data_IF_403344712659
#
_entry.id   IF_403344712659
#
_cell.length_a   1.000
_cell.length_b   1.000
_cell.length_c   1.000
_cell.angle_alpha   90.00
_cell.angle_beta   90.00
_cell.angle_gamma   90.00
#
_symmetry.space_group_name_H-M   'P 1'
#
loop_
_entity.id
_entity.type
_entity.pdbx_description
1 polymer ?
#
# COMPACT_ATOMS: atom_id res chain seq x y z
N UNK A 1 -8.50 -2.44 24.50
CA UNK A 1 -7.78 -1.27 24.73
C UNK A 1 -6.90 -1.06 23.68
N UNK A 2 -7.37 0.50 23.13
CA UNK A 2 -6.40 1.52 22.13
C UNK A 2 -5.22 2.29 23.09
N UNK A 3 -4.16 2.47 22.87
CA UNK A 3 -2.85 3.51 23.84
C UNK A 3 -2.77 4.48 22.84
N UNK A 4 -1.95 5.00 23.25
CA UNK A 4 -1.11 5.78 22.29
C UNK A 4 -1.38 7.24 21.51
N UNK A 5 -1.16 7.30 20.14
CA UNK A 5 -1.34 8.06 19.06
C UNK A 5 -2.96 8.11 18.62
N UNK A 6 -3.27 6.89 18.54
CA UNK A 6 -4.59 6.14 18.21
C UNK A 6 -5.83 7.11 19.34
N UNK A 7 -5.28 6.85 20.79
CA UNK A 7 -6.00 6.70 21.73
C UNK A 7 -6.41 8.40 21.77
N UNK A 8 -5.14 9.28 21.47
CA UNK A 8 -5.05 10.16 21.97
C UNK A 8 -5.98 11.22 20.79
N UNK A 9 -5.68 10.30 19.55
CA UNK A 9 -6.64 11.30 18.59
C UNK A 9 -7.93 10.81 18.49
N UNK A 10 -8.90 9.85 18.85
CA UNK A 10 -9.99 9.53 19.60
C UNK A 10 -10.55 10.87 20.72
N UNK A 11 -9.87 10.93 21.67
CA UNK A 11 -10.06 11.79 22.53
C UNK A 11 -9.92 13.04 22.54
N UNK A 12 -8.97 13.54 21.64
CA UNK A 12 -8.68 15.23 21.97
C UNK A 12 -9.32 15.50 20.73
N UNK A 13 -8.98 14.75 19.43
CA UNK A 13 -9.37 15.28 17.96
C UNK A 13 -10.64 15.18 17.38
N UNK A 14 -11.12 13.80 17.86
CA UNK A 14 -12.48 13.47 17.49
C UNK A 14 -13.28 14.00 18.48
N UNK A 15 -12.72 14.04 19.64
CA UNK A 15 -13.78 14.60 20.85
C UNK A 15 -14.80 13.57 21.54
N UNK A 16 -14.23 11.97 21.11
CA UNK A 16 -15.55 10.58 21.20
C UNK A 16 -15.38 11.00 22.75
N UNK A 17 -16.49 10.18 23.05
CA UNK A 17 -17.51 10.03 24.74
C UNK A 17 -17.38 8.60 24.94
N UNK A 18 -17.44 8.23 26.38
CA UNK A 18 -18.44 6.89 26.31
C UNK A 18 -19.56 6.59 25.38
N UNK A 19 -19.97 5.38 25.23
CA UNK A 19 -21.02 5.20 24.49
C UNK A 19 -20.70 5.01 23.03
N UNK A 20 -19.77 6.32 22.67
CA UNK A 20 -19.85 6.37 20.74
C UNK A 20 -19.07 4.98 20.01
N UNK A 21 -19.90 4.58 19.21
CA UNK A 21 -19.33 3.46 18.77
C UNK A 21 -18.23 4.13 17.58
N UNK A 22 -17.27 3.04 17.40
CA UNK A 22 -16.18 3.09 16.10
C UNK A 22 -16.04 2.08 15.57
N UNK A 23 -15.02 1.76 14.64
CA UNK A 23 -14.27 0.85 13.69
C UNK A 23 -13.27 0.54 14.02
N UNK A 24 -13.00 -0.55 14.93
CA UNK A 24 -11.40 -1.08 15.00
C UNK A 24 -11.34 -1.87 13.52
N UNK A 25 -9.73 -1.73 13.16
CA UNK A 25 -9.18 -2.69 12.38
C UNK A 25 -7.98 -3.49 13.00
N UNK A 26 -7.83 -4.33 12.75
CA UNK A 26 -6.61 -5.33 13.57
C UNK A 26 -5.43 -4.96 12.09
N UNK A 27 -5.89 -4.39 11.10
CA UNK A 27 -4.72 -4.54 9.98
C UNK A 27 -4.79 -6.07 9.69
N UNK A 28 -4.82 -7.12 9.85
CA UNK A 28 -5.52 -8.61 8.46
C UNK A 28 -6.99 -8.40 8.23
N UNK A 29 -7.13 -7.25 7.51
CA UNK A 29 -8.87 -7.27 6.59
C UNK A 29 -9.84 -7.63 7.57
N UNK A 30 -9.54 -7.47 9.36
CA UNK A 30 -10.79 -7.86 10.13
C UNK A 30 -11.33 -7.00 10.37
N UNK A 31 -12.04 -6.06 11.09
CA UNK A 31 -13.04 -5.18 11.20
C UNK A 31 -13.76 -5.71 12.54
N UNK A 32 -13.93 -4.88 13.75
CA UNK A 32 -14.67 -5.03 14.61
C UNK A 32 -15.82 -3.52 15.16
N UNK A 33 -16.82 -4.21 14.89
CA UNK A 33 -17.70 -2.87 15.82
C UNK A 33 -17.14 -2.68 17.09
N UNK A 34 -16.78 -1.71 17.90
CA UNK A 34 -16.69 -1.29 19.18
C UNK A 34 -16.91 0.00 19.33
N UNK A 35 -17.67 -0.25 21.04
CA UNK A 35 -18.25 0.97 21.88
C UNK A 35 -17.36 1.22 23.17
N UNK A 36 -17.35 2.83 22.71
CA UNK A 36 -16.15 3.15 24.12
C UNK A 36 -16.32 2.92 25.22
N UNK A 37 -16.35 2.18 26.64
CA UNK A 37 -16.45 2.10 27.73
C UNK A 37 -15.61 2.95 28.63
N UNK A 38 -14.88 3.62 28.24
CA UNK A 38 -14.20 4.42 28.96
C UNK A 38 -12.73 5.17 28.62
N UNK A 39 -12.07 6.60 29.04
CA UNK A 39 -11.13 6.52 28.71
C UNK A 39 -9.89 6.67 29.90
N UNK A 40 -8.56 6.22 30.00
CA UNK A 40 -8.30 6.65 31.24
C UNK A 40 -6.59 7.07 30.71
N UNK A 41 -5.58 7.56 31.51
CA UNK A 41 -4.38 8.82 31.50
C UNK A 41 -3.75 8.70 29.34
N UNK A 42 -3.76 7.46 28.95
CA UNK A 42 -3.27 7.15 27.67
C UNK A 42 -3.85 6.25 26.88
N UNK A 43 -5.17 6.05 26.88
CA UNK A 43 -5.91 4.79 26.57
C UNK A 43 -7.72 4.93 26.42
N UNK A 44 -7.64 3.88 25.88
CA UNK A 44 -9.31 4.45 25.42
C UNK A 44 -9.46 2.78 25.52
N UNK A 45 -10.44 2.63 26.37
CA UNK A 45 -11.23 0.79 26.59
C UNK A 45 -12.57 0.97 25.83
N UNK A 46 -12.82 -0.43 25.65
CA UNK A 46 -13.69 -0.97 23.99
C UNK A 46 -14.59 -1.80 25.10
N UNK A 47 -15.79 -2.37 24.78
CA UNK A 47 -16.73 -3.54 24.70
C UNK A 47 -16.47 -3.64 22.81
N UNK A 48 -15.77 -5.17 22.01
CA UNK A 48 -16.10 -5.04 20.69
C UNK A 48 -16.89 -6.35 20.59
N UNK A 49 -17.38 -6.03 19.46
CA UNK A 49 -17.86 -7.12 18.99
C UNK A 49 -17.23 -8.25 18.00
N UNK A 50 -17.73 -9.91 17.71
CA UNK A 50 -17.41 -10.50 17.24
C UNK A 50 -17.20 -9.73 15.78
N UNK A 51 -15.59 -10.07 15.42
CA UNK A 51 -14.85 -9.53 14.09
C UNK A 51 -15.34 -9.86 12.69
N UNK A 52 -15.38 -9.09 11.71
CA UNK A 52 -16.13 -9.21 10.41
C UNK A 52 -15.41 -9.11 9.64
N UNK A 53 -15.38 -9.76 8.36
CA UNK A 53 -14.25 -9.68 6.88
C UNK A 53 -14.76 -8.20 6.78
N UNK A 54 -13.51 -7.16 6.67
CA UNK A 54 -13.34 -5.69 5.58
C UNK A 54 -13.50 -5.72 4.91
N UNK A 55 -15.18 -5.04 4.23
CA UNK A 55 -15.45 -4.85 2.71
C UNK A 55 -14.88 -3.98 1.94
N UNK A 56 -13.78 -3.28 2.42
CA UNK A 56 -12.78 -1.86 1.96
C UNK A 56 -11.94 -2.67 1.09
N UNK A 57 -11.41 -4.37 0.98
CA UNK A 57 -10.06 -4.95 0.46
C UNK A 57 -10.97 -5.15 -1.13
N UNK A 58 -9.60 -4.61 -1.66
CA UNK A 58 -9.79 -4.98 -2.83
C UNK A 58 -9.61 -6.74 -3.08
N UNK A 59 -10.38 -7.40 -4.27
CA UNK A 59 -10.56 -8.64 -4.62
C UNK A 59 -8.93 -9.65 -5.14
N UNK A 60 -7.95 -8.26 -5.35
CA UNK A 60 -6.29 -8.78 -5.91
C UNK A 60 -5.55 -8.17 -5.01
N UNK A 61 -4.64 -8.48 -4.69
CA UNK A 61 -3.27 -8.60 -3.65
C UNK A 61 -2.26 -7.70 -5.20
N UNK A 62 -2.71 -5.88 -4.51
CA UNK A 62 -1.69 -5.25 -6.23
C UNK A 62 -0.36 -4.73 -5.39
N UNK A 63 0.80 -4.73 -6.17
CA UNK A 63 2.06 -4.60 -6.14
C UNK A 63 2.10 -3.69 -6.86
N UNK A 64 2.58 -2.57 -6.24
CA UNK A 64 3.09 -0.96 -6.70
C UNK A 64 4.65 -1.16 -6.99
N UNK A 65 4.97 -1.30 -7.87
CA UNK A 65 6.59 -1.15 -8.76
C UNK A 65 6.98 0.16 -9.00
N UNK A 66 7.21 1.03 -8.45
CA UNK A 66 7.55 2.52 -9.41
C UNK A 66 8.74 2.68 -8.98
N UNK A 67 8.94 3.34 -10.28
CA UNK A 67 10.36 3.95 -10.31
C UNK A 67 10.48 5.11 -9.82
N UNK A 68 11.53 5.35 -8.85
CA UNK A 68 12.05 6.19 -7.99
C UNK A 68 12.31 7.56 -8.67
N UNK A 69 10.97 8.50 -8.14
CA UNK A 69 10.90 9.91 -8.84
C UNK A 69 11.74 10.96 -7.93
N UNK A 70 12.09 11.96 -9.08
CA UNK A 70 12.09 13.22 -8.30
C UNK A 70 11.55 13.99 -7.27
N UNK A 71 12.42 14.41 -6.18
CA UNK A 71 11.57 15.18 -5.31
C UNK A 71 10.43 14.44 -4.56
N UNK A 72 9.61 15.01 -3.82
CA UNK A 72 8.39 14.14 -2.71
C UNK A 72 7.69 13.69 -3.11
N UNK A 73 7.46 13.30 -5.00
CA UNK A 73 6.00 13.04 -5.74
C UNK A 73 6.49 11.26 -5.19
N UNK A 74 7.37 10.80 -4.69
CA UNK A 74 7.30 9.57 -3.93
C UNK A 74 5.77 9.12 -2.82
N UNK A 75 6.01 10.22 -2.15
CA UNK A 75 5.15 10.09 -1.19
C UNK A 75 3.25 10.53 -1.56
N UNK A 76 3.31 11.38 -2.94
CA UNK A 76 2.03 11.18 -3.30
C UNK A 76 1.91 9.69 -4.63
N UNK A 77 2.57 8.96 -4.77
CA UNK A 77 2.34 7.79 -5.14
C UNK A 77 1.75 7.35 -4.26
N UNK A 78 2.52 7.14 -3.10
CA UNK A 78 2.70 6.31 -1.61
C UNK A 78 0.60 6.40 -1.37
N UNK A 79 0.42 7.71 -1.59
CA UNK A 79 -0.85 7.90 -0.86
C UNK A 79 -1.71 7.43 -1.42
N UNK A 80 -1.73 7.80 -2.94
CA UNK A 80 -2.45 7.69 -4.17
C UNK A 80 -2.76 6.01 -4.25
N UNK A 81 -1.69 5.49 -4.24
CA UNK A 81 -1.26 3.83 -4.35
C UNK A 81 -2.56 3.05 -3.34
N UNK A 82 -2.24 3.63 -2.06
CA UNK A 82 -2.88 2.93 -1.30
C UNK A 82 -4.28 3.21 -1.25
N UNK A 83 -4.62 4.53 -1.34
CA UNK A 83 -6.22 5.15 -1.67
C UNK A 83 -6.81 4.32 -2.21
N UNK A 84 -6.15 3.80 -3.75
CA UNK A 84 -6.21 3.07 -5.02
C UNK A 84 -6.32 1.72 -4.47
N UNK A 85 -5.72 1.31 -3.19
CA UNK A 85 -5.97 -0.54 -3.07
C UNK A 85 -4.44 -1.17 -3.08
N UNK A 86 -3.41 -0.45 -3.50
CA UNK A 86 -2.38 -1.25 -3.19
C UNK A 86 -1.82 -1.80 -2.16
N UNK A 87 -1.70 -2.79 -1.80
CA UNK A 87 -0.92 -3.87 -0.46
C UNK A 87 0.26 -3.21 0.00
N UNK A 88 1.31 -3.37 -1.22
CA UNK A 88 2.82 -3.18 -1.09
C UNK A 88 2.96 -2.66 -2.41
N UNK A 89 4.28 -1.09 -1.89
CA UNK A 89 4.49 -0.50 -2.94
C UNK A 89 6.52 -0.41 -3.02
N UNK A 90 6.61 -0.60 -4.02
CA UNK A 90 7.83 -1.25 -3.74
C UNK A 90 8.91 -0.32 -5.09
N UNK A 91 9.53 0.61 -4.45
CA UNK A 91 10.53 1.57 -5.20
C UNK A 91 11.77 1.10 -5.76
N UNK A 92 11.88 1.59 -6.84
CA UNK A 92 13.33 1.24 -8.12
C UNK A 92 14.04 2.10 -8.24
N UNK A 93 15.37 2.14 -8.80
CA UNK A 93 16.04 2.39 -9.72
C UNK A 93 16.10 2.27 -10.84
N UNK A 94 15.92 2.72 -11.70
CA UNK A 94 15.90 2.37 -13.31
C UNK A 94 17.18 3.67 -14.40
N UNK A 95 17.22 3.23 -15.35
CA UNK A 95 19.06 3.84 -15.98
C UNK A 95 18.60 5.62 -16.02
N UNK A 96 17.02 5.79 -16.41
CA UNK A 96 16.77 7.28 -16.07
C UNK A 96 15.73 8.07 -15.25
N UNK A 97 16.53 7.44 -13.27
CA UNK A 97 16.24 7.76 -12.46
C UNK A 97 17.52 9.18 -11.70
N UNK A 98 16.87 9.98 -11.49
CA UNK A 98 17.90 11.50 -11.58
C UNK A 98 18.19 11.17 -10.18
N UNK A 99 17.47 10.84 -9.03
CA UNK A 99 17.30 11.17 -7.53
C UNK A 99 18.08 9.76 -7.29
N UNK A 100 19.21 9.82 -6.38
CA UNK A 100 20.08 9.04 -5.73
C UNK A 100 19.63 9.14 -4.45
N UNK A 101 18.91 8.39 -3.38
CA UNK A 101 18.85 8.61 -2.05
C UNK A 101 20.15 8.54 -1.00
N UNK A 102 20.13 9.58 -0.14
CA UNK A 102 20.87 9.56 0.69
C UNK A 102 19.43 9.00 1.61
N UNK A 103 20.34 8.27 2.57
CA UNK A 103 19.36 7.80 3.85
C UNK A 103 18.52 7.17 4.12
N UNK A 104 18.18 5.70 2.63
CA UNK A 104 16.55 4.99 2.23
C UNK A 104 16.07 4.66 3.55
N UNK A 105 16.42 4.21 4.55
CA UNK A 105 16.17 3.72 5.85
C UNK A 105 15.08 4.83 6.38
N UNK A 106 15.94 5.81 6.64
CA UNK A 106 15.26 7.06 7.82
C UNK A 106 13.76 7.35 6.35
N UNK A 107 13.89 7.36 5.43
CA UNK A 107 12.96 7.81 4.46
C UNK A 107 11.90 6.96 3.92
N UNK A 108 12.21 5.57 4.19
CA UNK A 108 11.32 4.42 4.16
C UNK A 108 10.27 4.58 5.69
N UNK A 109 10.78 4.73 6.45
CA UNK A 109 9.94 4.97 8.23
C UNK A 109 9.38 5.89 7.51
N UNK A 110 9.44 7.56 6.72
CA UNK A 110 8.64 8.07 6.79
C UNK A 110 7.40 7.43 5.88
N UNK A 111 7.82 6.96 4.69
CA UNK A 111 6.63 6.60 4.17
C UNK A 111 6.03 5.33 4.25
N UNK A 112 6.45 4.71 5.14
CA UNK A 112 5.44 3.72 5.82
C UNK A 112 4.85 4.39 7.00
N UNK A 113 4.72 5.28 7.29
CA UNK A 113 4.21 6.31 7.68
C UNK A 113 3.16 6.80 7.47
N UNK A 114 3.79 7.17 6.02
CA UNK A 114 2.53 7.76 4.81
C UNK A 114 1.05 7.21 4.49
N UNK A 115 1.85 5.61 4.13
CA UNK A 115 0.87 4.93 3.93
C UNK A 115 0.37 4.37 4.90
N UNK A 116 0.28 4.46 5.95
CA UNK A 116 -0.56 3.72 7.19
C UNK A 116 -1.47 5.06 7.67
N UNK A 117 -1.01 6.32 7.13
CA UNK A 117 -1.94 7.77 7.25
C UNK A 117 -3.14 7.61 6.33
N UNK A 118 -2.49 7.12 4.98
CA UNK A 118 -3.41 6.81 3.89
C UNK A 118 -4.48 5.67 4.32
N UNK A 119 -3.73 4.51 4.99
CA UNK A 119 -5.02 3.40 4.85
C UNK A 119 -6.23 3.66 5.87
N UNK A 120 -5.59 4.67 6.75
CA UNK A 120 -6.87 5.17 7.73
C UNK A 120 -7.87 6.13 7.11
N UNK A 121 -7.19 6.75 6.60
CA UNK A 121 -8.45 7.88 5.87
C UNK A 121 -9.28 7.20 5.04
N UNK A 122 -8.65 6.78 4.36
CA UNK A 122 -9.59 5.68 3.14
C UNK A 122 -10.48 4.28 4.03
N UNK A 123 -9.84 4.10 4.91
CA UNK A 123 -10.56 3.13 5.61
C UNK A 123 -10.26 1.61 5.23
N UNK A 124 -8.80 1.40 4.91
CA UNK A 124 -8.09 0.37 4.28
C UNK A 124 -8.21 -0.73 5.56
N UNK A 125 -8.26 -2.31 5.79
CA UNK A 125 -8.13 -3.47 6.43
C UNK A 125 -6.98 -3.70 7.07
N UNK A 126 -6.51 -3.51 5.39
CA UNK A 126 -4.54 -4.54 5.55
C UNK A 126 -3.89 -3.27 5.48
N UNK A 127 -3.06 -3.05 6.05
CA UNK A 127 -1.94 -2.51 6.62
C UNK A 127 -0.97 -2.61 5.07
N UNK A 128 -0.60 -1.32 4.36
CA UNK A 128 0.14 -1.60 3.69
C UNK A 128 1.53 -1.04 3.85
N UNK A 129 2.46 -1.92 3.08
CA UNK A 129 4.04 -1.41 3.39
C UNK A 129 4.60 -0.52 2.30
N UNK A 130 5.47 -0.09 2.33
CA UNK A 130 6.28 0.46 1.24
C UNK A 130 8.10 -0.11 1.96
N UNK A 131 8.27 -0.80 0.48
CA UNK A 131 9.82 -1.49 0.70
C UNK A 131 11.01 -0.54 0.31
N UNK A 132 11.86 -0.94 1.02
CA UNK A 132 13.38 -0.42 0.69
C UNK A 132 13.25 -0.12 -1.32
N UNK A 133 14.26 0.95 -1.40
CA UNK A 133 14.11 0.95 -2.80
C UNK A 133 14.47 -0.63 -3.73
N UNK A 134 14.94 -1.28 -4.61
CA UNK A 134 15.26 -2.13 -5.45
C UNK A 134 16.86 -1.04 -6.28
N UNK A 135 17.48 -2.04 -6.27
CA UNK A 135 18.73 -1.19 -6.22
C UNK A 135 18.76 -0.73 -8.17
N UNK A 136 17.97 -1.79 -8.60
CA UNK A 136 18.27 -1.23 -10.97
C UNK A 136 16.67 -2.38 -10.86
N UNK A 137 16.50 -2.07 -12.42
CA UNK A 137 15.65 -2.74 -13.14
C UNK A 137 15.47 -3.90 -13.40
N UNK A 138 16.94 -4.32 -13.10
CA UNK A 138 16.94 -6.02 -12.94
C UNK A 138 16.92 -6.73 -11.65
N UNK A 139 16.98 -6.07 -11.01
CA UNK A 139 16.30 -6.55 -9.30
C UNK A 139 14.57 -7.03 -9.14
N UNK A 140 13.83 -6.01 -9.88
CA UNK A 140 12.38 -5.84 -10.39
C UNK A 140 12.20 -6.85 -11.53
N UNK A 141 12.67 -7.30 -12.51
CA UNK A 141 12.84 -8.14 -13.49
C UNK A 141 12.66 -9.83 -12.79
N UNK A 142 13.70 -9.87 -12.00
CA UNK A 142 13.51 -11.20 -11.08
C UNK A 142 12.66 -11.54 -10.17
N UNK A 143 11.96 -10.45 -9.63
CA UNK A 143 10.61 -10.72 -8.94
C UNK A 143 8.79 -11.03 -9.52
N UNK A 144 9.27 -10.48 -10.94
CA UNK A 144 8.19 -11.42 -11.67
C UNK A 144 7.37 -12.30 -11.05
N UNK A 145 7.91 -13.78 -11.06
CA UNK A 145 7.98 -15.04 -10.85
C UNK A 145 7.17 -15.30 -9.45
N UNK A 146 6.79 -13.94 -8.78
CA UNK A 146 6.39 -13.95 -7.54
C UNK A 146 4.75 -13.39 -8.27
N UNK A 147 4.30 -13.04 -9.02
CA UNK A 147 2.80 -12.58 -9.19
C UNK A 147 2.39 -13.25 -10.23
N UNK A 148 1.13 -13.19 -10.28
CA UNK A 148 0.10 -14.20 -11.28
C UNK A 148 -0.14 -13.09 -12.46
N UNK A 149 0.01 -12.13 -12.35
CA UNK A 149 -0.35 -11.06 -13.67
C UNK A 149 1.07 -9.76 -13.11
N UNK A 150 1.83 -9.64 -14.22
CA UNK A 150 2.45 -8.40 -14.53
C UNK A 150 2.37 -7.35 -15.30
N UNK A 151 1.97 -6.03 -15.04
CA UNK A 151 1.64 -5.03 -16.33
C UNK A 151 2.67 -3.82 -15.91
N UNK A 152 3.68 -4.38 -17.26
CA UNK A 152 4.44 -3.37 -17.62
C UNK A 152 3.52 -2.05 -18.33
N UNK A 153 4.10 -1.06 -17.43
CA UNK A 153 3.78 -0.08 -18.50
C UNK A 153 4.48 1.08 -19.18
N UNK A 154 4.45 0.50 -20.12
CA UNK A 154 5.59 1.14 -21.50
C UNK A 154 4.75 1.69 -22.83
N UNK A 155 5.05 2.90 -22.86
CA UNK A 155 4.91 3.71 -24.09
C UNK A 155 4.65 2.94 -25.31
N UNK A 156 5.49 2.34 -26.24
CA UNK A 156 5.95 1.56 -27.08
C UNK A 156 4.94 0.34 -27.65
N UNK A 157 3.88 -0.02 -27.27
CA UNK A 157 3.47 -1.06 -27.15
C UNK A 157 2.71 -1.75 -26.21
N UNK A 158 1.83 -3.13 -26.16
CA UNK A 158 1.63 -3.77 -25.30
C UNK A 158 0.21 -4.16 -26.10
N UNK A 159 -0.58 -5.30 -24.96
CA UNK A 159 -1.72 -5.86 -25.25
C UNK A 159 -2.68 -4.96 -24.65
N UNK A 160 -3.93 -5.09 -25.19
CA UNK A 160 -5.52 -4.52 -24.57
C UNK A 160 -5.44 -4.63 -22.73
N UNK A 161 -5.06 -3.64 -21.82
CA UNK A 161 -5.50 -4.42 -20.43
C UNK A 161 -6.55 -5.15 -20.27
N UNK A 162 -7.66 -5.34 -20.95
CA UNK A 162 -8.78 -5.88 -20.48
C UNK A 162 -9.12 -7.15 -21.03
N UNK A 163 -7.84 -7.47 -21.83
CA UNK A 163 -7.36 -9.00 -21.97
C UNK A 163 -6.83 -9.62 -21.00
N UNK A 164 -6.07 -8.90 -20.84
CA UNK A 164 -4.59 -9.48 -19.72
C UNK A 164 -5.69 -9.83 -18.48
N UNK A 165 -6.63 -8.73 -17.86
CA UNK A 165 -6.82 -9.02 -16.72
C UNK A 165 -8.04 -10.16 -17.14
N UNK A 166 -8.44 -10.33 -18.06
CA UNK A 166 -9.81 -11.55 -18.33
C UNK A 166 -8.93 -12.73 -18.34
N UNK A 167 -7.44 -12.95 -18.44
CA UNK A 167 -6.65 -14.03 -18.74
C UNK A 167 -6.25 -14.35 -17.63
N UNK A 168 -6.00 -13.67 -17.00
CA UNK A 168 -5.36 -13.73 -15.62
C UNK A 168 -6.21 -14.41 -14.78
N UNK A 169 -5.30 -15.35 -13.93
CA UNK A 169 -6.08 -16.80 -12.93
C UNK A 169 -5.50 -16.64 -11.72
N UNK A 170 -5.80 -16.44 -10.42
CA UNK A 170 -5.13 -16.76 -9.15
C UNK A 170 -5.00 -18.05 -9.46
N UNK A 171 -3.47 -18.29 -8.57
CA UNK A 171 -3.42 -20.00 -7.60
C UNK A 171 -4.94 -20.15 -7.14
N UNK A 172 -5.19 -21.82 -7.15
CA UNK A 172 -6.67 -21.96 -6.50
C UNK A 172 -6.58 -21.49 -4.70
N UNK A 173 -7.67 -20.83 -4.42
CA UNK A 173 -7.76 -20.34 -3.65
C UNK A 173 -7.51 -18.94 -2.65
N UNK A 174 -6.59 -18.42 -3.66
CA UNK A 174 -5.57 -17.29 -3.41
C UNK A 174 -6.02 -16.14 -4.31
N UNK A 175 -5.88 -14.76 -3.46
CA UNK A 175 -6.37 -13.75 -4.27
C UNK A 175 -5.57 -13.83 -5.58
N UNK A 176 -5.38 -12.91 -6.39
CA UNK A 176 -4.83 -13.17 -8.26
C UNK A 176 -3.75 -11.79 -7.58
N UNK A 177 -2.38 -12.19 -7.52
CA UNK A 177 -0.80 -11.35 -6.95
C UNK A 177 -0.93 -10.34 -8.48
N UNK A 178 -1.24 -9.11 -8.37
CA UNK A 178 -0.80 -8.51 -9.58
C UNK A 178 0.26 -7.13 -8.98
N UNK A 179 1.11 -7.46 -10.08
CA UNK A 179 2.22 -6.03 -10.02
C UNK A 179 1.42 -5.13 -11.05
N UNK A 180 1.78 -4.02 -10.83
CA UNK A 180 2.13 -3.01 -11.79
C UNK A 180 3.40 -2.27 -11.76
N UNK A 181 3.79 -2.15 -12.62
CA UNK A 181 5.55 -1.74 -12.68
C UNK A 181 4.96 -0.38 -13.73
N UNK A 182 5.16 0.72 -13.12
CA UNK A 182 5.65 1.83 -13.72
C UNK A 182 6.83 2.98 -13.65
N UNK A 183 7.73 3.31 -14.64
CA UNK A 183 9.07 3.76 -14.48
C UNK A 183 8.78 5.26 -14.08
N UNK A 184 10.02 6.19 -14.00
CA UNK A 184 10.08 7.55 -13.82
C UNK A 184 9.82 7.83 -14.37
N UNK A 185 10.18 9.59 -14.35
CA UNK A 185 9.48 10.67 -15.25
C UNK A 185 10.45 10.60 -16.47
N UNK A 186 11.43 10.02 -16.89
CA UNK A 186 12.53 9.21 -17.84
C UNK A 186 11.70 8.11 -18.72
N UNK A 187 11.08 6.98 -17.86
CA UNK A 187 10.42 6.35 -18.55
C UNK A 187 11.51 5.43 -18.61
N UNK A 188 11.54 3.97 -19.06
CA UNK A 188 12.40 2.91 -19.86
C UNK A 188 13.30 3.58 -20.52
N UNK A 189 14.50 2.23 -20.26
CA UNK A 189 15.46 2.48 -21.55
C UNK A 189 14.91 1.45 -22.01
N UNK A 190 15.37 1.32 -22.97
CA UNK A 190 14.64 0.51 -24.23
C UNK A 190 15.61 -1.21 -24.30
N UNK A 191 16.42 -1.23 -23.67
CA UNK A 191 17.29 -2.70 -22.82
C UNK A 191 16.78 -2.73 -21.71
N UNK A 192 15.93 -2.03 -20.95
CA UNK A 192 15.38 -1.65 -19.98
C UNK A 192 13.92 -3.13 -20.40
N UNK A 193 13.10 -2.22 -20.99
CA UNK A 193 11.83 -2.61 -21.87
C UNK A 193 12.26 -3.90 -22.31
N UNK A 194 13.21 -4.32 -22.92
CA UNK A 194 13.44 -6.02 -23.43
C UNK A 194 14.07 -7.22 -22.48
N UNK A 195 14.17 -6.47 -20.75
CA UNK A 195 14.36 -7.74 -19.73
C UNK A 195 13.14 -7.67 -19.62
N UNK A 196 11.52 -7.29 -19.71
CA UNK A 196 10.73 -7.26 -18.92
C UNK A 196 9.77 -8.28 -20.15
#
# INVERSE_FOLDING_TARGET
TLRGADAHHLARVMRAKPGDTVILCDGNAVEYTATITGFGEDRVDFAVEPGYPSAAEPTVEVTLLAGYPKQDKLEQIIKHGVELGAAHIVPFFSRYCVAAPKKEEQKNERYNRIALEAAKQCGRGVLPDVALPLPNFGAVCRSFDQYDLVLFCYECGGAPLRQLLAEAKPADGQKLRLAIVTGAEGGFAAEEAEMA
#
